data_IF_995655494471
#
_entry.id   IF_995655494471
#
_cell.length_a   1.000
_cell.length_b   1.000
_cell.length_c   1.000
_cell.angle_alpha   90.00
_cell.angle_beta   90.00
_cell.angle_gamma   90.00
#
_symmetry.space_group_name_H-M   'P 1'
#
loop_
_entity.id
_entity.type
_entity.pdbx_description
1 polymer ?
#
# COMPACT_ATOMS: atom_id res chain seq x y z
N UNK A 1 14.50 4.27 -19.77
CA UNK A 1 15.73 3.76 -19.23
C UNK A 1 16.84 5.11 -19.42
N UNK A 2 17.16 5.33 -17.90
CA UNK A 2 18.25 6.58 -17.94
C UNK A 2 19.28 5.61 -17.58
N UNK A 3 20.57 7.04 -18.04
CA UNK A 3 22.05 6.20 -17.98
C UNK A 3 22.43 7.40 -16.46
N UNK A 4 23.02 7.08 -15.39
CA UNK A 4 23.37 7.80 -14.65
C UNK A 4 24.78 7.24 -14.31
N UNK A 5 25.64 8.19 -14.57
CA UNK A 5 26.97 7.94 -14.14
C UNK A 5 27.21 8.30 -13.01
N UNK A 6 28.72 8.00 -12.73
CA UNK A 6 29.18 8.59 -11.00
C UNK A 6 30.11 9.94 -11.68
N UNK A 7 30.16 10.64 -12.70
CA UNK A 7 31.03 11.68 -12.99
C UNK A 7 30.39 12.57 -12.25
N UNK A 8 30.36 13.01 -11.34
CA UNK A 8 30.26 14.28 -10.08
C UNK A 8 29.07 13.72 -9.34
N UNK A 9 28.91 12.34 -9.23
CA UNK A 9 28.14 11.70 -8.28
C UNK A 9 28.74 10.41 -7.52
N UNK A 10 29.17 10.29 -6.11
CA UNK A 10 29.76 9.21 -5.63
C UNK A 10 28.35 8.46 -5.46
N UNK A 11 28.17 7.58 -6.43
CA UNK A 11 27.13 6.69 -5.95
C UNK A 11 26.96 5.77 -5.24
N UNK A 12 28.64 5.64 -4.67
CA UNK A 12 28.28 4.53 -3.42
C UNK A 12 28.41 5.53 -1.86
N UNK A 13 28.77 6.86 -1.80
CA UNK A 13 28.27 7.72 -0.65
C UNK A 13 26.54 7.77 -0.30
N UNK A 14 25.80 7.82 -1.28
CA UNK A 14 24.39 7.92 -1.14
C UNK A 14 23.50 6.94 -1.12
N UNK A 15 24.21 5.67 -2.12
CA UNK A 15 23.14 4.75 -2.29
C UNK A 15 23.90 3.40 -1.13
N UNK A 16 23.36 3.15 0.07
CA UNK A 16 23.26 1.75 0.21
C UNK A 16 22.48 0.63 -0.41
N UNK A 17 22.46 -0.38 0.79
CA UNK A 17 21.75 -1.84 0.69
C UNK A 17 20.25 -1.35 0.28
N UNK A 18 19.61 -1.64 -0.83
CA UNK A 18 18.65 -1.47 -0.94
C UNK A 18 17.28 -2.54 -1.13
N UNK A 19 16.22 -2.05 -0.40
CA UNK A 19 15.16 -3.21 -0.70
C UNK A 19 14.45 -3.22 -2.09
N UNK A 20 13.74 -3.73 -2.87
CA UNK A 20 13.19 -4.05 -4.02
C UNK A 20 11.68 -3.42 -3.71
N UNK A 21 11.02 -2.94 -3.91
CA UNK A 21 9.67 -2.26 -3.65
C UNK A 21 8.83 -2.09 -5.02
N UNK A 22 7.09 -3.17 -4.92
CA UNK A 22 6.40 -2.58 -5.62
C UNK A 22 5.35 -2.23 -5.35
N UNK A 23 5.10 -1.09 -5.93
CA UNK A 23 3.68 0.19 -5.06
C UNK A 23 2.75 0.30 -6.03
N UNK A 24 1.54 0.05 -5.90
CA UNK A 24 0.49 1.41 -7.15
C UNK A 24 0.12 1.90 -5.97
N UNK A 25 0.27 3.47 -5.62
CA UNK A 25 -0.53 4.33 -4.74
C UNK A 25 -1.26 5.13 -5.45
N UNK A 26 -2.17 5.98 -5.24
CA UNK A 26 -3.01 6.84 -5.73
C UNK A 26 -3.25 8.17 -5.39
N UNK A 27 -3.13 9.24 -6.31
CA UNK A 27 -3.05 10.75 -5.93
C UNK A 27 -1.73 10.61 -5.34
N UNK A 28 -1.75 10.85 -4.03
CA UNK A 28 -0.67 11.08 -2.74
C UNK A 28 -0.19 12.84 -3.34
N UNK A 29 1.62 13.08 -2.96
CA UNK A 29 1.78 14.47 -3.23
C UNK A 29 2.38 14.39 -4.93
N UNK A 30 2.22 13.51 -5.54
CA UNK A 30 2.77 13.61 -7.19
C UNK A 30 1.44 13.53 -7.68
N UNK A 31 0.59 12.35 -8.19
CA UNK A 31 -0.42 11.67 -8.65
C UNK A 31 -1.47 13.10 -8.51
N UNK A 32 -2.10 13.15 -7.46
CA UNK A 32 -3.20 13.89 -6.90
C UNK A 32 -2.69 15.76 -6.72
N UNK A 33 -1.42 15.92 -7.06
CA UNK A 33 -1.54 17.32 -7.43
C UNK A 33 -1.93 18.26 -8.65
N UNK A 34 -2.30 19.49 -7.62
CA UNK A 34 -3.43 20.27 -8.96
C UNK A 34 -2.78 20.28 -9.83
N UNK A 35 -1.28 20.73 -10.10
CA UNK A 35 -0.86 20.66 -10.94
C UNK A 35 0.00 19.42 -12.09
N UNK A 36 -0.30 18.61 -12.03
CA UNK A 36 -0.30 17.11 -13.07
C UNK A 36 -1.32 16.90 -13.06
N UNK A 37 -2.24 16.20 -11.89
CA UNK A 37 -4.15 16.08 -12.21
C UNK A 37 -4.33 16.38 -13.24
N UNK A 38 -4.86 17.63 -12.84
CA UNK A 38 -5.18 18.56 -14.52
C UNK A 38 -5.01 18.60 -15.50
N UNK A 39 -3.46 18.03 -16.08
CA UNK A 39 -3.39 17.74 -17.08
C UNK A 39 -3.82 16.84 -18.00
N UNK A 40 -4.79 15.42 -17.16
CA UNK A 40 -5.15 14.36 -17.98
C UNK A 40 -6.43 14.29 -16.85
N UNK A 41 -6.70 14.20 -16.35
CA UNK A 41 -7.82 13.88 -15.73
C UNK A 41 -8.81 15.28 -14.73
N UNK A 42 -9.80 15.66 -14.78
CA UNK A 42 -10.57 16.16 -14.12
C UNK A 42 -11.16 15.83 -12.94
N UNK A 43 -11.92 16.73 -12.28
CA UNK A 43 -12.27 16.55 -10.79
C UNK A 43 -11.32 16.68 -9.51
N UNK A 44 -11.66 15.83 -8.25
CA UNK A 44 -10.87 15.99 -7.09
C UNK A 44 -10.55 14.26 -7.13
N UNK A 45 -9.25 14.25 -7.44
CA UNK A 45 -8.48 12.73 -7.27
C UNK A 45 -8.63 12.11 -6.24
N UNK A 46 -8.56 12.33 -5.01
CA UNK A 46 -8.56 11.45 -4.15
C UNK A 46 -10.16 10.82 -3.32
N UNK A 47 -11.38 11.94 -4.00
CA UNK A 47 -12.83 11.78 -4.04
C UNK A 47 -13.25 11.34 -4.95
N UNK A 48 -12.86 11.67 -5.83
CA UNK A 48 -13.68 11.29 -7.51
C UNK A 48 -13.03 9.47 -8.06
N UNK A 49 -11.90 9.45 -7.98
CA UNK A 49 -11.00 8.35 -8.30
C UNK A 49 -10.05 7.32 -6.84
N UNK A 50 -10.08 7.58 -5.94
CA UNK A 50 -9.93 6.90 -5.00
C UNK A 50 -11.62 6.10 -4.22
N UNK A 51 -12.05 7.18 -3.98
CA UNK A 51 -12.91 6.52 -3.22
C UNK A 51 -14.39 6.62 -4.21
N UNK A 52 -14.01 6.80 -4.98
CA UNK A 52 -15.56 7.34 -6.18
C UNK A 52 -15.57 5.33 -6.70
N UNK A 53 -15.64 5.14 -8.20
CA UNK A 53 -15.89 3.68 -8.98
C UNK A 53 -15.02 3.51 -9.01
N UNK A 54 -14.38 2.16 -8.70
CA UNK A 54 -13.07 1.52 -8.27
C UNK A 54 -13.10 0.84 -9.34
N UNK A 55 -14.23 0.61 -10.20
CA UNK A 55 -14.01 -0.36 -11.67
C UNK A 55 -12.94 0.45 -12.49
N UNK A 56 -12.55 1.25 -12.72
CA UNK A 56 -11.80 1.80 -13.48
C UNK A 56 -10.42 1.35 -13.55
N UNK A 57 -9.86 0.69 -12.36
CA UNK A 57 -8.86 0.08 -12.01
C UNK A 57 -8.22 -0.86 -12.19
N UNK A 58 -9.43 -1.89 -12.98
CA UNK A 58 -9.28 -3.46 -13.70
C UNK A 58 -8.18 -3.77 -14.32
N UNK A 59 -6.91 -3.09 -14.72
CA UNK A 59 -6.13 -3.03 -15.46
C UNK A 59 -5.00 -2.27 -14.39
N UNK A 60 -4.85 -2.04 -13.40
CA UNK A 60 -4.07 -1.46 -12.40
C UNK A 60 -3.18 -2.45 -11.68
N UNK A 61 -2.51 -3.22 -12.01
CA UNK A 61 -2.11 -4.63 -11.01
C UNK A 61 -0.17 -4.90 -12.31
N UNK A 62 0.29 -5.19 -11.19
CA UNK A 62 1.46 -6.00 -11.57
C UNK A 62 1.24 -7.76 -12.36
N UNK A 63 1.47 -8.19 -13.15
CA UNK A 63 1.62 -9.38 -13.58
C UNK A 63 3.34 -9.67 -13.80
N UNK A 64 3.85 -10.33 -12.19
CA UNK A 64 5.15 -10.62 -12.61
C UNK A 64 5.32 -12.23 -12.61
N UNK A 65 5.95 -12.45 -13.45
CA UNK A 65 6.53 -13.94 -13.76
C UNK A 65 7.89 -14.37 -13.04
N UNK A 66 9.00 -13.72 -12.77
CA UNK A 66 9.94 -13.54 -11.58
C UNK A 66 10.69 -12.32 -11.65
N UNK A 67 11.53 -12.40 -10.59
CA UNK A 67 12.27 -11.41 -10.34
C UNK A 67 13.63 -12.26 -9.97
N UNK A 68 14.75 -12.06 -10.85
CA UNK A 68 16.24 -12.25 -10.35
C UNK A 68 17.07 -11.52 -10.07
N UNK A 69 17.75 -11.40 -8.88
CA UNK A 69 19.19 -10.38 -8.43
C UNK A 69 20.52 -11.26 -8.61
N UNK A 70 21.17 -10.83 -9.25
CA UNK A 70 22.56 -11.72 -9.25
C UNK A 70 23.72 -10.39 -8.70
N UNK A 71 24.73 -11.38 -8.36
CA UNK A 71 26.04 -10.38 -7.54
C UNK A 71 27.13 -10.95 -8.04
N UNK A 72 28.10 -9.64 -7.84
CA UNK A 72 29.14 -10.44 -9.01
C UNK A 72 30.18 -11.12 -7.47
N UNK A 73 30.09 -10.74 -6.63
CA UNK A 73 31.15 -11.30 -5.46
C UNK A 73 30.65 -13.01 -4.25
N UNK A 74 28.80 -13.29 -4.55
CA UNK A 74 28.26 -13.69 -4.45
C UNK A 74 28.35 -14.03 -2.81
N UNK A 75 28.65 -12.39 -2.29
CA UNK A 75 27.16 -11.94 -1.48
C UNK A 75 26.19 -12.19 -1.53
N UNK A 76 25.88 -13.34 -0.47
CA UNK A 76 24.19 -13.77 -0.67
C UNK A 76 23.60 -12.29 0.02
N UNK A 77 22.68 -11.82 -0.89
CA UNK A 77 21.90 -10.94 -0.48
C UNK A 77 21.09 -11.53 1.06
N UNK A 78 21.33 -10.28 1.74
CA UNK A 78 20.56 -10.90 3.31
C UNK A 78 19.37 -11.61 2.67
N UNK A 79 19.10 -12.89 3.53
CA UNK A 79 17.82 -13.67 3.09
C UNK A 79 16.54 -12.71 3.34
N UNK A 80 15.59 -12.75 1.68
CA UNK A 80 14.60 -11.90 2.12
C UNK A 80 13.44 -12.96 2.68
N UNK A 81 13.25 -11.73 4.09
CA UNK A 81 12.46 -12.29 4.86
C UNK A 81 11.01 -11.72 4.15
N UNK A 82 10.24 -12.30 3.95
CA UNK A 82 9.14 -12.13 2.42
C UNK A 82 8.45 -11.23 3.33
N UNK A 83 7.32 -9.95 2.43
CA UNK A 83 7.00 -9.18 2.92
C UNK A 83 5.59 -9.45 3.32
N UNK A 84 5.01 -10.16 4.85
CA UNK A 84 4.14 -11.07 5.24
C UNK A 84 2.70 -9.87 4.26
N UNK A 85 2.13 -10.45 3.88
CA UNK A 85 0.59 -9.56 2.76
C UNK A 85 -0.36 -9.13 4.15
N UNK A 86 0.06 -7.69 4.81
CA UNK A 86 -0.83 -7.44 5.48
C UNK A 86 -1.57 -7.10 5.64
N UNK A 87 -2.93 -6.69 4.91
CA UNK A 87 -4.02 -6.21 3.90
C UNK A 87 -4.89 -6.04 5.51
N UNK A 88 -4.44 -5.12 6.17
CA UNK A 88 -4.80 -4.52 7.21
C UNK A 88 -6.01 -3.36 6.67
N UNK A 89 -7.44 -3.68 6.12
CA UNK A 89 -8.76 -2.93 5.99
C UNK A 89 -8.96 -2.31 7.22
N UNK A 90 -8.16 -1.27 7.48
CA UNK A 90 -8.80 -0.50 8.83
C UNK A 90 -10.24 -0.08 8.31
N UNK A 91 -11.10 -0.41 9.06
CA UNK A 91 -12.76 0.21 9.28
C UNK A 91 -12.92 1.80 9.67
N UNK A 92 -13.30 2.52 9.03
CA UNK A 92 -13.13 3.45 9.66
C UNK A 92 -14.02 3.83 10.82
N UNK A 93 -13.37 4.05 11.82
CA UNK A 93 -13.97 4.40 13.44
C UNK A 93 -13.97 5.70 13.74
N UNK A 94 -14.78 6.21 13.47
CA UNK A 94 -15.64 7.96 13.90
C UNK A 94 -14.38 8.12 15.84
N UNK A 95 -13.86 9.24 15.29
CA UNK A 95 -12.96 10.06 16.46
C UNK A 95 -14.36 10.54 17.41
N UNK A 96 -14.00 10.00 18.92
CA UNK A 96 -14.49 10.94 19.87
C UNK A 96 -13.47 10.72 20.78
N UNK A 97 -12.50 11.59 21.25
CA UNK A 97 -11.58 11.95 21.94
C UNK A 97 -11.59 11.22 23.45
N UNK A 98 -10.46 11.04 23.99
CA UNK A 98 -9.81 11.47 25.54
C UNK A 98 -10.23 10.36 26.41
N UNK A 99 -9.00 9.65 26.71
CA UNK A 99 -9.06 8.44 28.22
C UNK A 99 -8.15 7.44 27.96
N UNK A 100 -7.24 8.28 28.86
CA UNK A 100 -6.19 6.60 29.56
C UNK A 100 -6.65 5.94 30.34
N UNK A 101 -6.70 4.42 29.86
CA UNK A 101 -6.98 2.91 30.31
C UNK A 101 -6.88 1.93 29.67
N UNK A 102 -6.33 1.39 29.91
CA UNK A 102 -5.60 -0.28 29.41
C UNK A 102 -6.99 -0.95 29.45
N UNK A 103 -7.51 -1.15 28.49
CA UNK A 103 -8.56 -2.55 27.83
C UNK A 103 -7.69 -3.75 27.08
N UNK A 104 -7.91 -4.53 28.23
CA UNK A 104 -8.48 -6.47 27.62
C UNK A 104 -9.29 -6.91 26.92
N UNK A 105 -9.21 -6.69 25.67
CA UNK A 105 -9.49 -7.52 24.86
C UNK A 105 -10.32 -8.42 25.11
N UNK A 106 -11.64 -8.53 25.59
CA UNK A 106 -12.50 -10.12 25.27
C UNK A 106 -13.45 -10.03 24.34
N UNK A 107 -12.86 -11.22 23.27
CA UNK A 107 -14.13 -11.39 22.21
C UNK A 107 -15.00 -12.74 22.91
N UNK A 108 -16.46 -11.97 22.93
CA UNK A 108 -17.16 -13.08 23.49
C UNK A 108 -18.09 -13.30 22.15
N UNK A 109 -18.00 -14.96 22.11
CA UNK A 109 -18.76 -15.63 20.45
C UNK A 109 -20.01 -15.77 21.06
N UNK A 110 -20.89 -14.40 21.52
CA UNK A 110 -22.45 -14.59 21.63
C UNK A 110 -23.70 -13.83 20.49
N UNK A 111 -22.67 -12.93 19.41
CA UNK A 111 -23.10 -12.36 18.63
C UNK A 111 -23.88 -13.29 17.19
N UNK A 112 -23.00 -13.95 17.02
CA UNK A 112 -23.15 -14.70 15.83
C UNK A 112 -24.36 -15.91 15.50
N UNK A 113 -24.82 -16.36 16.74
CA UNK A 113 -26.46 -17.08 16.76
C UNK A 113 -27.52 -16.48 16.60
N UNK A 114 -28.23 -15.25 16.62
CA UNK A 114 -29.41 -14.41 16.84
C UNK A 114 -29.86 -14.38 15.76
N UNK A 115 -29.14 -14.01 14.86
CA UNK A 115 -29.83 -13.17 13.75
C UNK A 115 -30.17 -14.48 12.50
N UNK A 116 -29.87 -15.85 13.17
CA UNK A 116 -30.43 -16.98 11.91
C UNK A 116 -31.65 -17.64 12.11
N UNK A 117 -32.27 -17.02 13.54
CA UNK A 117 -33.74 -18.12 13.90
C UNK A 117 -34.71 -17.13 13.27
N UNK A 118 -34.85 -15.81 12.85
CA UNK A 118 -36.24 -15.23 13.06
C UNK A 118 -36.77 -14.77 11.53
N UNK A 119 -36.35 -15.49 10.53
CA UNK A 119 -36.59 -15.11 8.59
C UNK A 119 -37.16 -16.46 8.45
N UNK A 120 -37.42 -17.56 8.80
CA UNK A 120 -38.76 -18.25 8.53
C UNK A 120 -39.59 -18.79 9.16
N UNK A 121 -40.77 -17.54 9.70
CA UNK A 121 -41.89 -18.23 10.08
C UNK A 121 -42.70 -16.44 9.43
#
# INVERSE_FOLDING_TARGET
MGHYPSTGCDIGEFFGKQNLIFDITLCGDFAGAPTFFSLTCTGQCYQDYVMGDGSVYGDAYFEVDYVRVFSLNGTEPPSSSSPSSSSSVALPTMHKVQGNGVTRVRISWLFAVIVGVVLWA
#
